data_IF_966117829847
#
_entry.id   IF_966117829847
#
_cell.length_a   1.000
_cell.length_b   1.000
_cell.length_c   1.000
_cell.angle_alpha   90.00
_cell.angle_beta   90.00
_cell.angle_gamma   90.00
#
_symmetry.space_group_name_H-M   'P 1'
#
loop_
_entity.id
_entity.type
_entity.pdbx_description
1 polymer ?
#
# COMPACT_ATOMS: atom_id res chain seq x y z
N UNK A 1 -66.58 -30.95 -8.39
CA UNK A 1 -66.64 -32.90 -9.39
C UNK A 1 -66.45 -32.33 -10.72
N UNK A 2 -65.18 -32.33 -11.46
CA UNK A 2 -63.90 -33.41 -11.66
C UNK A 2 -62.80 -32.50 -12.32
N UNK A 3 -61.78 -32.89 -11.53
CA UNK A 3 -60.88 -33.44 -11.74
C UNK A 3 -59.54 -33.49 -13.14
N UNK A 4 -58.76 -32.92 -12.42
CA UNK A 4 -57.41 -32.60 -13.57
C UNK A 4 -56.65 -34.01 -13.72
N UNK A 5 -56.33 -33.97 -14.78
CA UNK A 5 -54.59 -35.33 -15.33
C UNK A 5 -54.25 -34.13 -15.95
N UNK A 6 -52.46 -35.20 -16.31
CA UNK A 6 -51.47 -34.16 -16.32
C UNK A 6 -50.69 -34.31 -17.38
N UNK A 7 -49.76 -33.19 -17.75
CA UNK A 7 -48.69 -32.86 -18.77
C UNK A 7 -47.58 -34.22 -18.72
N UNK A 8 -47.37 -34.60 -20.05
CA UNK A 8 -46.58 -35.36 -20.44
C UNK A 8 -45.21 -34.28 -20.19
N UNK A 9 -44.17 -34.97 -19.77
CA UNK A 9 -42.86 -34.57 -19.67
C UNK A 9 -42.08 -35.13 -20.70
N UNK A 10 -41.94 -34.64 -21.47
CA UNK A 10 -40.41 -34.95 -22.35
C UNK A 10 -38.92 -34.55 -22.02
N UNK A 11 -38.21 -36.08 -22.04
CA UNK A 11 -37.07 -36.15 -21.39
C UNK A 11 -35.96 -35.48 -22.35
N UNK A 12 -35.25 -34.58 -21.62
CA UNK A 12 -34.10 -34.03 -22.00
C UNK A 12 -32.64 -34.92 -21.75
N UNK A 13 -32.32 -35.69 -22.86
CA UNK A 13 -31.31 -36.58 -22.71
C UNK A 13 -30.23 -35.81 -22.38
N UNK A 14 -29.06 -35.82 -21.72
CA UNK A 14 -27.98 -34.90 -21.89
C UNK A 14 -27.09 -35.52 -21.97
N UNK A 15 -26.75 -35.16 -23.63
CA UNK A 15 -25.12 -35.14 -24.31
C UNK A 15 -24.11 -35.32 -22.95
N UNK A 16 -23.40 -36.87 -23.36
CA UNK A 16 -22.36 -37.19 -22.42
C UNK A 16 -21.20 -36.51 -22.97
N UNK A 17 -20.67 -35.64 -23.46
CA UNK A 17 -20.23 -34.48 -24.06
C UNK A 17 -19.59 -33.46 -22.81
N UNK A 18 -20.90 -32.61 -21.97
CA UNK A 18 -20.90 -31.73 -21.18
C UNK A 18 -20.10 -32.28 -20.30
N UNK A 19 -20.69 -33.03 -19.61
CA UNK A 19 -20.11 -33.48 -18.28
C UNK A 19 -18.71 -33.44 -18.17
N UNK A 20 -17.85 -34.45 -19.35
CA UNK A 20 -16.85 -34.36 -18.80
C UNK A 20 -15.49 -33.10 -19.47
N UNK A 21 -16.32 -32.47 -20.19
CA UNK A 21 -15.25 -31.05 -20.22
C UNK A 21 -15.62 -30.46 -18.93
N UNK A 22 -16.91 -30.27 -18.23
CA UNK A 22 -16.73 -29.74 -16.95
C UNK A 22 -16.32 -30.28 -15.65
N UNK A 23 -16.25 -31.44 -15.79
CA UNK A 23 -15.30 -32.72 -15.03
C UNK A 23 -13.80 -31.74 -14.94
N UNK A 24 -13.83 -31.59 -16.31
CA UNK A 24 -11.68 -31.24 -16.96
C UNK A 24 -11.37 -29.97 -16.49
N UNK A 25 -12.84 -29.28 -16.62
CA UNK A 25 -12.55 -27.70 -16.30
C UNK A 25 -12.38 -27.62 -14.87
N UNK A 26 -12.92 -28.62 -13.48
CA UNK A 26 -13.18 -28.58 -12.35
C UNK A 26 -12.10 -28.91 -11.93
N UNK A 27 -11.51 -30.23 -12.81
CA UNK A 27 -10.27 -30.30 -11.92
C UNK A 27 -8.86 -29.96 -12.68
N UNK A 28 -8.72 -29.02 -13.78
CA UNK A 28 -8.15 -28.00 -13.97
C UNK A 28 -7.71 -26.69 -12.90
N UNK A 29 -9.05 -26.28 -12.69
CA UNK A 29 -9.29 -25.18 -11.30
C UNK A 29 -9.01 -26.02 -10.56
N UNK A 30 -9.13 -27.51 -9.47
CA UNK A 30 -8.59 -27.92 -8.97
C UNK A 30 -7.25 -28.30 -8.82
N UNK A 31 -6.45 -28.45 -10.29
CA UNK A 31 -5.19 -28.29 -10.07
C UNK A 31 -4.49 -27.27 -10.46
N UNK A 32 -5.01 -25.91 -10.73
CA UNK A 32 -4.33 -25.04 -10.81
C UNK A 32 -4.43 -24.20 -9.57
N UNK A 33 -5.22 -24.51 -8.17
CA UNK A 33 -5.57 -24.13 -7.33
C UNK A 33 -4.60 -25.40 -6.19
N UNK A 34 -4.30 -26.42 -6.63
CA UNK A 34 -2.87 -27.55 -5.85
C UNK A 34 -2.01 -26.99 -6.34
N UNK A 35 -0.99 -26.51 -6.92
CA UNK A 35 0.24 -25.86 -6.84
C UNK A 35 0.76 -24.91 -6.03
N UNK A 36 1.68 -25.76 -4.80
CA UNK A 36 1.80 -24.99 -4.14
C UNK A 36 2.61 -23.63 -4.68
N UNK A 37 2.37 -22.12 -3.71
CA UNK A 37 2.56 -20.57 -4.11
C UNK A 37 4.22 -21.12 -3.54
N UNK A 38 4.94 -20.01 -4.37
CA UNK A 38 6.26 -20.17 -4.23
C UNK A 38 6.55 -18.71 -4.17
N UNK A 39 7.49 -18.29 -2.90
CA UNK A 39 8.18 -17.28 -2.19
C UNK A 39 9.18 -16.86 -2.19
N UNK A 40 9.56 -15.79 -2.83
CA UNK A 40 10.80 -14.72 -3.29
C UNK A 40 11.09 -13.98 -2.75
N UNK A 41 11.66 -14.69 -1.22
CA UNK A 41 12.59 -13.23 -0.34
C UNK A 41 13.55 -12.64 -0.52
N UNK A 42 13.26 -11.33 -1.24
CA UNK A 42 14.36 -10.32 -1.09
C UNK A 42 14.53 -9.63 0.36
N UNK A 43 15.38 -10.08 1.00
CA UNK A 43 16.10 -9.81 2.24
C UNK A 43 16.25 -8.53 2.83
N UNK A 44 16.36 -8.18 4.17
CA UNK A 44 16.96 -6.77 4.90
C UNK A 44 18.57 -6.82 4.67
N UNK A 45 19.31 -5.99 4.67
CA UNK A 45 20.50 -6.04 5.12
C UNK A 45 21.20 -6.67 6.34
N UNK A 46 21.89 -7.30 6.63
CA UNK A 46 22.35 -7.80 7.78
C UNK A 46 22.47 -9.58 7.73
N UNK A 47 21.54 -10.22 6.64
CA UNK A 47 21.46 -11.19 6.79
C UNK A 47 20.17 -11.96 7.98
N UNK A 48 20.09 -13.16 7.72
CA UNK A 48 18.84 -13.67 8.62
C UNK A 48 18.74 -13.25 9.93
N UNK A 49 19.85 -13.48 11.17
CA UNK A 49 19.90 -12.80 12.06
C UNK A 49 19.65 -11.40 12.45
N UNK A 50 19.09 -10.67 11.81
CA UNK A 50 18.98 -9.28 11.71
C UNK A 50 17.54 -8.85 10.84
N UNK A 51 17.21 -9.62 10.31
CA UNK A 51 15.93 -10.17 9.59
C UNK A 51 14.06 -9.71 10.98
N UNK A 52 14.01 -8.68 10.37
CA UNK A 52 13.05 -7.92 11.33
C UNK A 52 11.53 -9.01 11.63
N UNK A 53 11.57 -9.57 10.64
CA UNK A 53 9.58 -10.22 10.50
C UNK A 53 10.13 -12.20 10.47
N UNK A 54 11.16 -12.47 11.62
CA UNK A 54 10.90 -14.22 11.41
C UNK A 54 9.81 -14.86 11.11
N UNK A 55 8.96 -13.98 12.23
CA UNK A 55 7.91 -14.89 12.46
C UNK A 55 7.05 -14.95 11.31
N UNK A 56 6.74 -13.27 10.44
CA UNK A 56 5.64 -13.68 9.31
C UNK A 56 6.23 -14.38 8.12
N UNK A 57 7.80 -14.25 8.43
CA UNK A 57 8.32 -15.17 7.35
C UNK A 57 8.33 -16.71 7.52
N UNK A 58 8.26 -17.32 9.00
CA UNK A 58 7.54 -18.50 8.98
C UNK A 58 6.16 -18.79 8.65
N UNK A 59 5.30 -18.00 8.16
CA UNK A 59 3.97 -18.16 7.83
C UNK A 59 4.08 -18.29 6.40
N UNK A 60 4.83 -17.91 5.49
CA UNK A 60 5.10 -18.13 3.58
C UNK A 60 5.29 -19.69 4.06
N UNK A 61 6.28 -20.28 5.28
CA UNK A 61 6.83 -21.99 4.55
C UNK A 61 5.23 -22.70 5.20
N UNK A 62 4.47 -22.41 6.42
CA UNK A 62 3.46 -22.84 6.57
C UNK A 62 2.53 -23.09 5.96
N UNK A 63 1.99 -22.65 5.02
CA UNK A 63 1.09 -21.93 3.95
C UNK A 63 1.14 -23.08 2.66
N UNK A 64 2.03 -24.32 2.84
CA UNK A 64 3.03 -25.09 2.17
C UNK A 64 3.59 -24.59 0.97
N UNK A 65 3.94 -23.40 1.43
CA UNK A 65 5.31 -22.56 -0.02
C UNK A 65 6.25 -23.04 0.36
N UNK A 66 7.28 -22.82 -0.58
CA UNK A 66 8.57 -23.00 -0.64
C UNK A 66 9.27 -21.50 -0.38
N UNK A 67 9.74 -21.29 0.58
CA UNK A 67 10.70 -20.01 0.78
C UNK A 67 11.86 -19.43 0.26
N UNK A 68 12.16 -19.22 -0.96
CA UNK A 68 13.58 -18.96 -1.37
C UNK A 68 14.27 -17.91 -0.73
N UNK A 69 15.34 -17.67 -0.49
CA UNK A 69 15.47 -16.26 0.27
C UNK A 69 16.82 -15.83 -1.14
N UNK A 70 16.75 -14.62 -1.26
CA UNK A 70 17.99 -14.28 -2.00
C UNK A 70 19.24 -13.77 -1.51
N UNK A 71 20.07 -14.53 -2.03
CA UNK A 71 21.71 -14.16 -1.42
C UNK A 71 22.79 -14.39 -2.29
N UNK A 72 23.76 -14.17 -1.88
CA UNK A 72 25.02 -14.56 -2.75
C UNK A 72 25.68 -15.52 -1.95
N UNK A 73 25.58 -15.37 -0.72
CA UNK A 73 26.26 -16.04 0.67
C UNK A 73 25.57 -17.46 0.60
N UNK A 74 26.13 -18.37 1.32
CA UNK A 74 25.78 -20.31 1.47
C UNK A 74 24.66 -19.81 2.95
N UNK A 75 23.91 -20.80 2.74
CA UNK A 75 22.42 -20.96 4.09
C UNK A 75 23.55 -21.19 5.12
N UNK A 76 24.67 -21.92 4.95
CA UNK A 76 25.47 -21.48 6.88
C UNK A 76 25.76 -20.36 6.81
N UNK A 77 26.35 -19.60 6.00
CA UNK A 77 26.56 -18.54 6.14
C UNK A 77 25.41 -16.89 6.67
N UNK A 78 24.30 -17.09 6.49
CA UNK A 78 23.45 -16.96 6.48
C UNK A 78 22.68 -17.25 7.92
N UNK A 79 22.72 -18.11 8.19
CA UNK A 79 22.63 -19.01 9.27
C UNK A 79 20.68 -19.31 9.22
N UNK A 80 20.29 -19.51 7.97
CA UNK A 80 19.16 -19.94 7.74
C UNK A 80 18.45 -21.05 8.12
N UNK A 81 17.19 -20.82 8.72
CA UNK A 81 16.49 -22.29 9.15
C UNK A 81 16.56 -23.54 7.73
N UNK A 82 16.28 -24.46 7.72
CA UNK A 82 16.71 -25.82 7.21
C UNK A 82 15.45 -25.65 6.22
N UNK A 83 14.28 -25.17 6.49
CA UNK A 83 12.86 -24.35 5.72
C UNK A 83 13.37 -23.53 4.83
N UNK A 84 14.29 -22.48 4.42
CA UNK A 84 14.46 -21.85 3.75
C UNK A 84 15.56 -22.24 2.64
N UNK A 85 15.10 -21.99 1.67
CA UNK A 85 16.34 -22.19 0.39
C UNK A 85 17.39 -20.70 0.05
N UNK A 86 18.16 -21.10 -0.16
CA UNK A 86 18.93 -19.91 -0.77
C UNK A 86 19.28 -20.10 -2.16
N UNK A 87 18.93 -18.90 -2.63
CA UNK A 87 18.93 -18.68 -4.43
C UNK A 87 19.42 -17.89 -4.99
N UNK A 88 20.33 -17.83 -5.46
CA UNK A 88 20.93 -16.00 -6.85
C UNK A 88 20.04 -15.12 -7.34
N UNK A 89 20.23 -14.19 -7.43
CA UNK A 89 19.81 -13.12 -7.86
C UNK A 89 18.68 -13.88 -9.13
N UNK A 90 19.75 -14.28 -10.00
CA UNK A 90 19.38 -14.84 -11.48
C UNK A 90 18.54 -15.65 -11.05
N UNK A 91 18.72 -16.91 -10.61
CA UNK A 91 17.49 -17.87 -10.10
C UNK A 91 15.99 -17.26 -9.45
N UNK A 92 15.77 -16.44 -8.47
CA UNK A 92 14.98 -15.21 -8.33
C UNK A 92 14.49 -14.65 -9.46
N UNK A 93 14.78 -13.98 -10.68
CA UNK A 93 14.27 -13.44 -11.72
C UNK A 93 13.67 -14.67 -12.87
N UNK A 94 13.93 -16.12 -12.95
CA UNK A 94 13.49 -17.22 -13.26
C UNK A 94 12.13 -17.54 -12.63
N UNK A 95 12.29 -17.80 -11.48
CA UNK A 95 11.17 -18.02 -10.52
C UNK A 95 9.78 -17.06 -10.88
N UNK A 96 10.26 -15.27 -10.30
CA UNK A 96 9.40 -14.54 -10.71
C UNK A 96 8.71 -14.83 -11.84
N UNK A 97 8.99 -15.18 -12.75
CA UNK A 97 8.43 -15.58 -14.08
C UNK A 97 7.77 -16.74 -14.08
N UNK A 98 7.51 -17.76 -13.04
CA UNK A 98 6.82 -18.42 -12.78
C UNK A 98 5.28 -18.45 -12.52
N UNK A 99 4.38 -18.78 -12.45
CA UNK A 99 2.73 -18.37 -12.25
C UNK A 99 2.59 -19.05 -10.75
N UNK A 100 2.11 -18.16 -9.49
CA UNK A 100 2.35 -18.67 -8.47
C UNK A 100 3.06 -18.33 -7.60
N UNK A 101 3.77 -17.52 -8.31
CA UNK A 101 5.31 -17.03 -7.57
C UNK A 101 5.28 -15.39 -6.88
N UNK A 102 5.48 -15.21 -5.53
CA UNK A 102 5.37 -14.15 -5.11
C UNK A 102 6.80 -13.49 -4.69
N UNK A 103 6.75 -12.01 -4.86
CA UNK A 103 7.96 -11.43 -4.57
C UNK A 103 7.43 -10.82 -3.16
N UNK A 104 8.31 -11.00 -2.15
CA UNK A 104 8.28 -10.56 -1.10
C UNK A 104 10.12 -9.87 -0.61
N UNK A 105 9.36 -8.40 -0.21
CA UNK A 105 10.93 -7.60 -0.47
C UNK A 105 10.52 -6.21 0.83
N UNK A 106 11.54 -7.14 1.70
CA UNK A 106 12.10 -6.40 3.31
C UNK A 106 13.04 -5.50 3.34
N UNK A 107 13.68 -4.90 2.12
CA UNK A 107 13.99 -3.85 2.06
C UNK A 107 14.01 -3.23 1.14
N UNK A 108 13.76 -1.59 0.93
CA UNK A 108 13.12 -0.81 0.29
C UNK A 108 14.40 -0.17 -1.08
N UNK A 109 15.50 -1.23 -0.85
CA UNK A 109 16.59 -0.58 -2.26
C UNK A 109 16.48 -1.69 -2.68
N UNK A 110 15.53 -3.13 -3.28
CA UNK A 110 15.48 -4.20 -3.86
C UNK A 110 14.30 -3.04 -5.06
N UNK A 111 14.03 -2.37 -4.85
CA UNK A 111 12.56 -1.82 -5.73
C UNK A 111 13.29 -1.87 -6.68
N UNK A 112 14.16 -1.63 -7.45
CA UNK A 112 14.71 -1.63 -9.06
C UNK A 112 14.52 -3.37 -9.48
N UNK A 113 15.58 -3.76 -8.73
CA UNK A 113 15.51 -5.24 -8.78
C UNK A 113 14.21 -6.15 -9.26
N UNK A 114 13.22 -6.14 -8.03
CA UNK A 114 11.68 -6.42 -8.11
C UNK A 114 10.88 -6.15 -9.10
N UNK A 115 11.05 -4.57 -9.67
CA UNK A 115 10.10 -3.78 -10.31
C UNK A 115 11.20 -4.96 -11.41
N UNK A 116 11.49 -4.53 -12.16
CA UNK A 116 12.21 -4.87 -13.44
C UNK A 116 12.12 -6.17 -13.71
N UNK A 117 11.33 -7.53 -12.16
CA UNK A 117 11.22 -8.92 -12.99
C UNK A 117 9.50 -9.17 -13.11
N UNK A 118 9.23 -7.89 -12.53
CA UNK A 118 7.69 -7.49 -12.98
C UNK A 118 6.96 -8.91 -12.59
N UNK A 119 6.72 -9.01 -11.12
CA UNK A 119 6.00 -9.84 -10.29
C UNK A 119 4.32 -9.81 -10.71
N UNK A 120 4.10 -11.27 -10.14
CA UNK A 120 2.74 -10.95 -10.40
C UNK A 120 1.73 -10.78 -9.05
N UNK A 121 2.17 -11.02 -8.28
CA UNK A 121 2.17 -10.31 -6.98
C UNK A 121 3.46 -10.06 -6.04
N UNK A 122 3.88 -8.84 -5.64
CA UNK A 122 4.12 -8.03 -4.75
C UNK A 122 3.94 -7.66 -3.14
N UNK A 123 4.80 -8.33 -1.91
CA UNK A 123 4.52 -7.80 -0.87
C UNK A 123 5.53 -7.20 -0.77
N UNK A 124 5.33 -6.06 0.04
CA UNK A 124 6.61 -5.22 1.22
C UNK A 124 6.15 -5.16 2.41
N UNK A 125 7.43 -5.84 3.01
CA UNK A 125 7.50 -5.46 4.77
C UNK A 125 8.56 -4.57 4.86
N UNK A 126 8.01 -3.63 5.23
CA UNK A 126 8.98 -2.44 5.81
C UNK A 126 9.06 -2.43 7.11
N UNK A 127 10.32 -2.34 7.32
CA UNK A 127 10.87 -2.47 8.67
C UNK A 127 10.57 -0.61 9.20
N UNK A 128 11.21 -0.73 10.58
CA UNK A 128 11.79 0.92 10.58
C UNK A 128 12.90 0.75 10.36
N UNK A 129 14.19 2.38 9.96
CA UNK A 129 14.98 2.49 9.03
C UNK A 129 16.08 2.36 10.20
N UNK A 130 17.50 2.05 10.36
CA UNK A 130 18.31 1.56 11.52
C UNK A 130 19.30 2.52 10.98
N UNK A 131 20.24 3.22 11.32
CA UNK A 131 21.39 3.53 11.36
C UNK A 131 21.44 4.30 10.40
N UNK A 132 22.31 4.34 8.86
CA UNK A 132 22.52 5.34 7.93
C UNK A 132 20.70 5.44 7.04
N UNK A 133 20.37 4.27 7.39
CA UNK A 133 19.04 4.39 6.08
C UNK A 133 17.84 5.48 6.87
N UNK A 134 17.90 5.74 8.13
CA UNK A 134 17.12 6.76 8.82
C UNK A 134 17.83 7.94 8.31
N UNK A 135 18.51 8.57 8.03
CA UNK A 135 18.99 9.67 7.18
C UNK A 135 18.93 9.74 6.42
N UNK A 136 18.84 8.83 5.48
CA UNK A 136 18.85 8.59 3.57
C UNK A 136 17.61 8.88 3.09
N UNK A 137 18.07 10.06 2.27
CA UNK A 137 16.49 10.24 1.61
C UNK A 137 16.24 10.26 0.13
N UNK A 138 16.95 8.89 0.11
CA UNK A 138 16.36 7.30 -1.01
C UNK A 138 15.54 6.76 -0.20
N UNK A 139 15.72 6.17 1.68
CA UNK A 139 14.70 5.22 1.75
C UNK A 139 13.56 5.67 1.84
N UNK A 140 12.74 7.09 2.05
CA UNK A 140 11.55 7.53 1.69
C UNK A 140 10.74 7.15 0.42
N UNK A 141 11.75 7.77 -0.57
CA UNK A 141 11.50 8.20 -1.96
C UNK A 141 11.33 6.42 -2.40
N UNK A 142 12.57 5.23 -1.80
CA UNK A 142 12.19 3.78 -2.59
C UNK A 142 10.84 2.79 -1.59
N UNK A 143 10.50 3.34 -0.78
CA UNK A 143 9.69 3.39 0.24
C UNK A 143 8.08 3.51 -0.69
N UNK A 144 8.24 4.39 -0.74
CA UNK A 144 6.93 5.21 -2.01
C UNK A 144 6.82 4.56 -2.89
N UNK A 145 7.47 4.02 -3.51
CA UNK A 145 7.50 3.37 -4.82
C UNK A 145 7.36 2.33 -4.66
N UNK A 146 7.80 1.83 -3.47
CA UNK A 146 7.96 0.15 -3.72
C UNK A 146 6.25 0.02 -3.10
N UNK A 147 5.62 0.76 -2.55
CA UNK A 147 4.44 0.80 -1.82
C UNK A 147 3.20 0.64 -3.22
N UNK A 148 4.04 1.54 -4.18
CA UNK A 148 3.17 1.82 -5.53
C UNK A 148 3.15 0.84 -6.60
N UNK A 149 4.00 -0.47 -6.40
CA UNK A 149 3.69 -1.78 -6.54
C UNK A 149 3.89 -2.97 -5.90
N UNK A 150 3.17 -2.70 -4.94
CA UNK A 150 2.72 -3.76 -3.66
C UNK A 150 1.37 -3.87 -3.72
N UNK A 151 0.77 -5.14 -3.67
CA UNK A 151 -0.36 -5.93 -3.50
C UNK A 151 -0.64 -5.97 -2.17
N UNK A 152 0.54 -6.32 -1.16
CA UNK A 152 -0.01 -6.25 0.31
C UNK A 152 1.26 -5.52 1.38
N UNK A 153 1.17 -4.66 2.16
CA UNK A 153 2.25 -4.07 2.59
C UNK A 153 1.85 -4.18 3.91
N UNK A 154 3.39 -4.97 4.80
CA UNK A 154 3.03 -5.02 6.38
C UNK A 154 4.26 -4.01 6.98
N UNK A 155 4.00 -3.18 8.30
CA UNK A 155 5.16 -2.46 8.52
C UNK A 155 4.92 -2.56 10.38
N UNK A 156 5.83 -2.50 10.93
CA UNK A 156 5.74 -2.26 12.28
C UNK A 156 5.41 -1.35 12.71
N UNK A 157 5.65 -0.17 12.00
CA UNK A 157 5.54 0.88 12.62
C UNK A 157 3.55 1.36 12.09
N UNK A 158 3.29 2.30 13.39
CA UNK A 158 1.50 2.28 13.30
C UNK A 158 1.49 3.48 12.18
N UNK A 159 2.29 4.48 12.87
CA UNK A 159 2.23 5.85 11.81
C UNK A 159 2.60 5.53 9.90
N UNK A 160 2.88 4.92 10.06
CA UNK A 160 3.39 4.27 8.21
C UNK A 160 2.04 3.44 8.31
N UNK A 161 1.66 2.77 8.67
CA UNK A 161 0.66 2.10 8.95
C UNK A 161 -0.88 2.50 8.37
N UNK A 162 -0.88 4.29 8.98
CA UNK A 162 -1.73 4.69 9.30
C UNK A 162 -2.01 5.43 7.68
N UNK A 163 -0.42 6.03 7.18
CA UNK A 163 -0.50 6.66 6.45
C UNK A 163 -0.40 5.70 4.90
N UNK A 164 -0.53 4.59 4.87
CA UNK A 164 -0.88 3.46 4.02
C UNK A 164 -2.42 3.49 3.97
N UNK A 165 -2.83 3.13 5.24
CA UNK A 165 -4.27 3.56 4.86
C UNK A 165 -5.54 4.68 4.63
N UNK A 166 -4.59 5.60 4.54
CA UNK A 166 -5.17 7.07 4.25
C UNK A 166 -5.06 7.38 2.69
N UNK A 167 -3.41 6.40 2.23
CA UNK A 167 -3.49 6.16 0.53
C UNK A 167 -4.72 5.25 -0.46
N UNK A 168 -4.83 4.42 0.51
CA UNK A 168 -6.29 3.26 0.20
C UNK A 168 -5.04 1.62 -0.28
N UNK A 169 -4.01 2.42 0.30
CA UNK A 169 -3.58 0.56 0.21
C UNK A 169 -3.49 -0.09 1.14
N UNK A 170 -3.97 -1.59 0.58
CA UNK A 170 -3.95 -2.74 1.72
C UNK A 170 -2.75 -2.76 2.07
N UNK A 171 -2.99 -2.74 3.73
CA UNK A 171 -1.82 -2.61 4.47
C UNK A 171 -2.43 -3.86 5.92
N UNK A 172 -1.66 -3.96 6.34
CA UNK A 172 -1.12 -5.15 7.75
C UNK A 172 -0.13 -4.47 8.64
N UNK A 173 -0.65 -3.48 10.05
CA UNK A 173 0.35 -3.15 11.20
C UNK A 173 0.89 -4.60 11.70
N UNK A 174 2.12 -4.64 11.99
CA UNK A 174 3.03 -5.86 12.37
C UNK A 174 3.61 -5.48 13.74
N UNK A 175 2.83 -4.91 14.51
CA UNK A 175 3.57 -4.16 15.76
C UNK A 175 3.41 -4.53 17.21
N UNK A 176 2.54 -5.89 16.95
CA UNK A 176 1.60 -6.61 17.63
C UNK A 176 1.88 -6.27 19.64
N UNK A 177 0.75 -5.74 19.94
CA UNK A 177 1.28 -5.47 21.44
C UNK A 177 0.99 -6.40 22.58
N UNK A 178 -0.17 -7.13 22.05
CA UNK A 178 -0.47 -8.53 23.11
C UNK A 178 0.07 -9.37 22.33
N UNK A 179 1.11 -10.21 23.04
CA UNK A 179 1.71 -11.48 22.97
C UNK A 179 0.84 -12.85 23.10
N UNK A 180 -0.30 -12.79 23.62
CA UNK A 180 -0.97 -13.77 23.71
C UNK A 180 -1.46 -14.05 22.38
N UNK A 181 -1.74 -15.83 22.41
CA UNK A 181 -2.39 -16.68 21.09
C UNK A 181 -3.68 -15.86 21.17
N UNK A 182 -3.78 -15.36 19.48
CA UNK A 182 -5.30 -15.22 18.91
C UNK A 182 -6.03 -16.22 18.40
N UNK A 183 -5.36 -17.45 17.74
CA UNK A 183 -5.33 -18.57 16.91
C UNK A 183 -4.14 -19.50 17.23
N UNK A 184 -4.49 -20.33 15.93
CA UNK A 184 -3.82 -21.19 15.99
C UNK A 184 -3.37 -21.68 14.37
N UNK A 185 -2.47 -22.23 13.97
CA UNK A 185 -2.21 -22.88 12.60
C UNK A 185 -1.45 -24.74 12.61
N UNK A 186 -2.26 -25.03 11.65
CA UNK A 186 -1.76 -26.68 11.98
C UNK A 186 -0.30 -26.75 11.20
N UNK A 187 0.86 -27.14 11.06
CA UNK A 187 1.51 -27.52 10.48
C UNK A 187 2.15 -28.99 10.89
N UNK A 188 2.55 -29.73 10.09
CA UNK A 188 3.03 -31.45 10.43
C UNK A 188 2.67 -31.40 11.54
N UNK A 189 1.26 -31.75 11.73
CA UNK A 189 0.51 -32.41 12.74
C UNK A 189 0.77 -31.57 14.22
N UNK A 190 2.05 -30.14 13.92
CA UNK A 190 1.58 -29.65 15.45
C UNK A 190 0.83 -28.18 15.25
N UNK A 191 -0.10 -27.73 16.03
CA UNK A 191 -0.94 -26.68 16.53
C UNK A 191 0.21 -25.45 16.72
N UNK A 192 0.86 -24.69 16.16
CA UNK A 192 1.44 -23.57 16.17
C UNK A 192 0.42 -22.40 16.49
N UNK A 193 0.70 -21.78 17.99
CA UNK A 193 0.01 -20.61 18.77
C UNK A 193 0.67 -19.25 17.57
N UNK A 194 -1.03 -18.05 16.79
CA UNK A 194 -0.59 -16.97 16.42
C UNK A 194 -1.04 -16.11 16.79
N UNK A 195 -0.67 -15.05 16.85
CA UNK A 195 -0.83 -13.91 17.60
C UNK A 195 -1.65 -12.83 16.43
N UNK A 196 -2.74 -11.89 16.84
CA UNK A 196 -3.57 -11.38 16.45
C UNK A 196 -2.93 -10.74 15.10
N UNK A 197 -1.71 -10.15 14.45
CA UNK A 197 -1.12 -9.32 13.67
C UNK A 197 -0.48 -10.56 12.75
N UNK A 198 -0.21 -11.74 13.10
CA UNK A 198 0.13 -12.88 12.41
C UNK A 198 -0.94 -13.54 11.63
N UNK A 199 -2.33 -13.10 12.15
CA UNK A 199 -3.70 -13.85 12.00
C UNK A 199 -4.47 -12.88 10.30
N UNK A 200 -4.33 -11.53 11.21
CA UNK A 200 -4.16 -10.49 10.29
C UNK A 200 -3.64 -10.64 8.81
N UNK A 201 -1.91 -10.95 8.70
CA UNK A 201 -1.07 -10.70 7.76
C UNK A 201 -1.65 -12.46 7.18
N UNK A 202 -2.03 -13.59 7.39
CA UNK A 202 -2.07 -14.67 6.93
C UNK A 202 -3.42 -14.37 6.35
N UNK A 203 -4.65 -13.90 6.76
CA UNK A 203 -5.86 -13.46 6.42
C UNK A 203 -5.70 -12.89 4.65
N UNK A 204 -4.84 -11.73 5.22
CA UNK A 204 -4.52 -10.96 4.30
C UNK A 204 -3.70 -11.28 2.55
N UNK A 205 -2.92 -12.25 3.02
CA UNK A 205 -2.04 -13.00 2.24
C UNK A 205 -2.97 -13.85 1.59
N UNK A 206 -3.80 -14.27 2.02
CA UNK A 206 -4.71 -14.95 1.14
C UNK A 206 -5.52 -14.67 0.42
N UNK A 207 -6.24 -13.59 0.89
CA UNK A 207 -7.09 -12.69 0.41
C UNK A 207 -6.35 -12.02 -0.87
N UNK A 208 -5.31 -11.55 -0.84
CA UNK A 208 -4.28 -11.22 -2.19
C UNK A 208 -4.22 -12.08 -2.79
N UNK A 209 -3.80 -13.40 -2.49
CA UNK A 209 -3.35 -14.53 -3.42
C UNK A 209 -4.66 -14.79 -3.87
N UNK A 210 -5.81 -14.72 -3.29
CA UNK A 210 -7.21 -15.03 -3.95
C UNK A 210 -7.79 -14.04 -4.87
N UNK A 211 -7.28 -13.13 -4.94
CA UNK A 211 -8.06 -12.06 -5.84
C UNK A 211 -9.09 -11.42 -5.18
N UNK A 212 -9.49 -11.31 -3.38
CA UNK A 212 -10.12 -11.17 -2.91
C UNK A 212 -10.70 -9.79 -2.37
N UNK A 213 -11.15 -8.84 -2.02
CA UNK A 213 -11.46 -8.13 -1.50
C UNK A 213 -11.07 -7.50 -0.44
N UNK A 214 -10.53 -6.27 -0.31
CA UNK A 214 -9.90 -6.11 1.57
C UNK A 214 -10.94 -6.09 2.53
N UNK A 215 -10.80 -7.04 3.33
CA UNK A 215 -11.66 -6.78 4.82
C UNK A 215 -10.61 -7.14 5.57
N UNK A 216 -9.49 -7.31 5.73
CA UNK A 216 -8.37 -6.74 6.92
C UNK A 216 -8.38 -5.57 7.51
N UNK A 217 -8.03 -4.75 6.85
CA UNK A 217 -7.73 -3.46 6.98
C UNK A 217 -8.60 -2.95 8.07
N UNK A 218 -9.85 -3.15 7.62
CA UNK A 218 -11.31 -2.48 8.30
C UNK A 218 -11.27 -3.35 9.55
N UNK A 219 -11.25 -4.96 9.85
CA UNK A 219 -10.87 -5.72 11.15
C UNK A 219 -9.95 -4.89 11.66
N UNK A 220 -8.66 -5.14 11.52
CA UNK A 220 -7.51 -4.57 12.04
C UNK A 220 -7.99 -3.13 12.90
N UNK A 221 -8.45 -2.14 12.03
CA UNK A 221 -9.11 -0.97 12.13
C UNK A 221 -10.11 -0.93 13.62
N UNK A 222 -10.81 -2.07 13.33
CA UNK A 222 -11.77 -1.89 15.02
C UNK A 222 -11.04 -2.20 15.57
N UNK A 223 -10.22 -3.65 15.74
CA UNK A 223 -9.21 -3.64 16.95
C UNK A 223 -8.37 -2.58 17.50
N UNK A 224 -7.95 -1.75 16.76
CA UNK A 224 -7.22 -0.58 17.14
C UNK A 224 -8.44 0.54 17.50
N UNK A 225 -9.00 0.58 16.99
CA UNK A 225 -10.03 1.87 17.60
C UNK A 225 -10.58 1.30 19.11
N UNK A 226 -11.04 0.17 19.32
CA UNK A 226 -11.25 -0.74 20.32
C UNK A 226 -10.36 -0.18 21.77
N UNK A 227 -8.71 -0.14 21.27
CA UNK A 227 -7.84 -0.58 22.05
C UNK A 227 -7.64 0.84 22.81
N UNK A 228 -7.70 1.87 21.79
CA UNK A 228 -7.91 3.42 21.78
C UNK A 228 -8.61 3.82 23.06
N UNK A 229 -10.08 3.22 22.67
CA UNK A 229 -11.38 3.63 23.55
C UNK A 229 -11.18 2.80 25.05
N UNK A 230 -10.21 1.45 25.44
CA UNK A 230 -9.94 1.34 26.06
C UNK A 230 -8.84 2.11 27.05
N UNK A 231 -7.92 2.07 25.88
CA UNK A 231 -7.06 3.14 26.77
C UNK A 231 -7.39 4.30 27.42
N UNK A 232 -8.25 5.30 26.72
CA UNK A 232 -8.42 6.34 26.72
C UNK A 232 -9.63 6.39 28.07
N UNK A 233 -10.38 5.10 27.98
CA UNK A 233 -11.29 4.83 29.61
C UNK A 233 -10.77 4.75 30.90
N UNK A 234 -9.19 4.18 30.68
CA UNK A 234 -7.97 4.01 31.59
C UNK A 234 -7.27 5.50 31.83
N UNK A 235 -7.09 6.27 30.83
CA UNK A 235 -5.56 7.10 30.63
C UNK A 235 -6.91 8.70 31.34
N UNK A 236 -8.06 8.67 31.09
CA UNK A 236 -8.88 10.07 30.77
C UNK A 236 -8.64 10.28 29.56
N UNK A 237 -8.86 11.86 29.27
CA UNK A 237 -8.42 12.39 28.18
C UNK A 237 -7.07 12.77 27.72
N UNK A 238 -6.77 12.47 26.84
CA UNK A 238 -5.48 12.82 25.89
C UNK A 238 -4.79 13.07 24.50
N UNK A 239 -4.19 14.02 24.34
CA UNK A 239 -4.34 14.74 23.34
C UNK A 239 -3.82 12.99 21.99
N UNK A 240 -2.74 12.41 22.32
CA UNK A 240 -2.25 11.27 21.12
C UNK A 240 -3.23 10.63 21.57
N UNK A 241 -3.41 10.26 22.35
CA UNK A 241 -5.02 8.78 22.33
C UNK A 241 -6.28 9.22 21.55
N UNK A 242 -6.72 10.26 21.92
CA UNK A 242 -7.85 11.02 21.05
C UNK A 242 -7.61 10.76 20.00
N UNK A 243 -6.50 11.61 19.33
CA UNK A 243 -6.11 11.47 18.18
C UNK A 243 -6.05 10.41 17.47
N UNK A 244 -5.40 9.98 17.82
CA UNK A 244 -4.91 8.18 16.87
C UNK A 244 -6.69 6.96 17.07
N UNK A 245 -7.38 7.12 18.37
CA UNK A 245 -8.44 7.28 18.01
C UNK A 245 -9.74 7.99 17.07
N UNK A 246 -9.45 9.29 16.81
CA UNK A 246 -10.45 9.85 15.64
C UNK A 246 -9.84 9.35 14.41
N UNK A 247 -8.79 9.05 13.75
CA UNK A 247 -7.99 8.82 13.06
C UNK A 247 -8.57 7.31 12.66
N UNK A 248 -8.22 6.17 13.65
CA UNK A 248 -9.35 4.81 13.04
C UNK A 248 -10.53 5.36 13.40
N UNK A 249 -11.44 6.01 13.86
CA UNK A 249 -13.14 5.89 13.80
C UNK A 249 -13.14 6.79 12.51
N UNK A 250 -12.14 7.71 11.89
CA UNK A 250 -12.44 8.09 10.58
C UNK A 250 -12.06 7.59 9.26
N UNK A 251 -11.35 5.84 9.47
CA UNK A 251 -11.27 5.40 8.96
C UNK A 251 -12.53 4.21 8.76
N UNK A 252 -13.17 4.01 9.72
CA UNK A 252 -14.28 3.22 9.78
C UNK A 252 -15.65 4.00 9.52
N UNK A 253 -15.39 5.02 9.21
CA UNK A 253 -16.29 6.08 9.27
C UNK A 253 -17.64 5.91 10.07
N UNK A 254 -16.98 5.93 11.46
CA UNK A 254 -17.51 6.50 13.26
C UNK A 254 -17.66 7.60 13.04
N UNK A 255 -19.48 8.15 13.97
CA UNK A 255 -19.61 8.91 13.87
C UNK A 255 -18.81 9.99 15.14
N UNK A 256 -18.04 9.09 15.77
CA UNK A 256 -17.53 9.39 16.70
C UNK A 256 -16.09 10.05 16.41
N UNK A 257 -16.08 9.97 15.31
CA UNK A 257 -14.37 10.41 14.52
C UNK A 257 -14.15 11.89 15.08
N UNK A 258 -15.27 12.88 14.99
CA UNK A 258 -15.17 14.24 15.06
C UNK A 258 -15.19 14.67 16.40
N UNK A 259 -15.71 13.98 17.45
CA UNK A 259 -15.64 14.47 18.81
C UNK A 259 -14.47 13.72 19.95
N UNK A 260 -13.67 12.68 19.04
CA UNK A 260 -12.71 12.27 19.66
C UNK A 260 -11.41 13.29 19.28
N UNK A 261 -11.56 13.64 17.74
CA UNK A 261 -10.52 14.52 17.29
C UNK A 261 -11.04 16.09 18.05
N UNK A 262 -11.67 16.51 18.49
CA UNK A 262 -12.14 17.85 18.81
C UNK A 262 -11.39 17.83 20.39
N UNK A 263 -11.63 16.31 21.27
CA UNK A 263 -10.95 16.50 22.35
C UNK A 263 -9.51 16.43 22.09
N UNK A 264 -8.92 15.78 21.00
CA UNK A 264 -7.44 15.97 21.11
C UNK A 264 -6.85 17.29 20.68
N UNK A 265 -7.64 17.97 20.11
CA UNK A 265 -7.28 19.43 19.95
C UNK A 265 -7.32 20.43 20.87
N UNK A 266 -8.39 20.11 21.70
CA UNK A 266 -8.58 21.16 22.98
C UNK A 266 -7.76 20.80 23.84
N UNK A 267 -6.77 19.52 23.89
CA UNK A 267 -5.76 19.46 24.35
C UNK A 267 -4.76 19.49 24.51
N UNK A 268 -4.59 20.09 23.00
CA UNK A 268 -2.85 20.21 22.38
C UNK A 268 -3.16 21.91 22.35
N UNK A 269 -4.29 22.06 22.43
CA UNK A 269 -4.33 24.27 22.70
C UNK A 269 -3.83 24.32 24.55
N UNK A 270 -4.87 23.21 25.41
CA UNK A 270 -4.31 23.56 26.87
C UNK A 270 -2.58 23.21 26.62
N UNK A 271 -2.72 22.35 26.13
CA UNK A 271 -0.31 22.16 26.57
C UNK A 271 0.38 22.95 26.10
N UNK A 272 -0.30 24.14 25.15
CA UNK A 272 -0.07 25.06 24.74
C UNK A 272 0.73 24.79 22.81
N UNK A 273 0.28 23.96 22.19
CA UNK A 273 0.90 23.31 20.82
C UNK A 273 0.86 24.29 20.22
N UNK A 274 1.56 24.91 19.37
CA UNK A 274 1.31 26.33 18.49
C UNK A 274 0.61 25.84 16.94
N UNK A 275 1.16 24.79 16.72
CA UNK A 275 0.88 24.04 14.97
C UNK A 275 -0.43 23.44 15.12
N UNK A 276 -1.35 23.15 16.62
CA UNK A 276 -2.34 22.41 16.78
C UNK A 276 -3.59 22.82 15.88
N UNK A 277 -3.52 23.83 14.76
CA UNK A 277 -4.45 24.43 14.40
C UNK A 277 -4.57 23.36 13.44
N UNK A 278 -2.86 23.46 11.99
CA UNK A 278 -2.88 22.56 11.14
C UNK A 278 -2.97 21.06 11.40
N UNK A 279 -2.47 20.80 12.28
CA UNK A 279 -2.31 19.25 12.99
C UNK A 279 -3.47 18.53 13.62
N UNK A 280 -4.22 19.36 14.06
CA UNK A 280 -5.50 18.45 14.83
C UNK A 280 -6.58 19.37 14.06
N UNK A 281 -6.35 20.56 14.21
CA UNK A 281 -8.19 21.40 14.18
C UNK A 281 -8.03 20.96 12.57
N UNK A 282 -7.20 21.23 12.04
CA UNK A 282 -7.84 20.91 9.81
C UNK A 282 -8.49 19.41 9.33
N UNK A 283 -7.67 18.33 10.56
CA UNK A 283 -8.73 17.09 10.18
C UNK A 283 -10.20 17.31 10.06
N UNK A 284 -10.77 17.85 10.85
CA UNK A 284 -11.90 17.90 10.92
C UNK A 284 -12.88 18.09 9.55
N UNK A 285 -11.78 19.03 8.30
CA UNK A 285 -12.22 19.01 6.95
C UNK A 285 -12.47 17.82 6.35
N UNK A 286 -11.53 16.65 6.36
CA UNK A 286 -11.67 15.15 6.27
C UNK A 286 -13.01 14.52 6.57
N UNK A 287 -13.12 14.54 8.07
CA UNK A 287 -14.22 14.13 8.63
C UNK A 287 -15.23 14.94 8.40
N UNK A 288 -15.68 15.94 7.86
CA UNK A 288 -16.98 16.47 7.21
C UNK A 288 -17.04 16.03 5.78
N UNK A 289 -15.82 16.20 5.23
CA UNK A 289 -16.10 15.66 3.86
C UNK A 289 -16.27 14.38 3.68
N UNK A 290 -16.39 13.45 4.49
CA UNK A 290 -16.91 12.14 4.16
C UNK A 290 -17.76 12.05 4.88
N UNK A 291 -18.59 12.65 5.32
CA UNK A 291 -20.05 12.59 6.17
C UNK A 291 -20.98 13.50 5.29
N UNK A 292 -20.20 14.12 3.99
CA UNK A 292 -21.30 14.98 2.94
C UNK A 292 -21.37 16.44 3.32
N UNK A 293 -20.85 17.17 5.07
CA UNK A 293 -20.73 17.70 4.84
C UNK A 293 -19.95 19.51 4.44
N UNK A 294 -19.86 19.21 2.98
CA UNK A 294 -18.84 20.23 2.04
C UNK A 294 -18.71 21.14 2.50
N UNK A 295 -19.69 22.08 3.16
CA UNK A 295 -19.44 23.96 3.50
C UNK A 295 -19.01 24.09 4.84
N UNK A 296 -19.18 22.82 5.28
CA UNK A 296 -18.50 22.99 6.67
C UNK A 296 -16.95 22.57 6.87
N UNK A 297 -16.70 21.24 6.00
CA UNK A 297 -15.18 20.81 5.72
C UNK A 297 -14.38 21.86 5.02
N UNK A 298 -14.84 23.17 4.55
CA UNK A 298 -14.30 24.48 3.38
C UNK A 298 -14.18 25.17 4.53
N UNK A 299 -15.24 25.32 5.58
CA UNK A 299 -15.10 26.29 5.98
C UNK A 299 -13.69 25.93 7.04
N UNK A 300 -13.48 24.75 7.90
CA UNK A 300 -12.39 24.19 8.31
C UNK A 300 -11.02 24.30 8.03
N UNK A 301 -11.44 24.15 6.81
CA UNK A 301 -10.12 24.51 5.78
C UNK A 301 -9.66 26.00 5.82
N UNK A 302 -10.54 26.69 5.42
CA UNK A 302 -10.17 27.75 5.59
C UNK A 302 -9.76 28.53 6.92
N UNK A 303 -10.16 28.50 7.66
CA UNK A 303 -9.72 28.62 8.78
C UNK A 303 -8.35 28.14 9.57
N UNK A 304 -8.34 26.93 9.09
CA UNK A 304 -6.74 26.36 9.12
C UNK A 304 -5.87 26.89 8.10
N UNK A 305 -6.22 27.82 7.39
CA UNK A 305 -5.30 28.01 6.03
C UNK A 305 -4.30 28.88 6.64
N UNK A 306 -3.03 28.49 6.76
CA UNK A 306 -1.89 29.35 7.55
C UNK A 306 -0.97 30.55 6.78
N UNK A 307 -0.80 29.99 5.30
CA UNK A 307 -0.10 30.85 4.67
C UNK A 307 -0.67 31.67 3.06
N UNK A 308 -0.65 32.57 2.60
CA UNK A 308 -1.21 32.74 1.17
C UNK A 308 -1.68 31.70 0.30
N UNK A 309 -0.60 31.52 0.08
CA UNK A 309 -1.09 30.00 -0.92
C UNK A 309 -2.15 29.07 -0.69
N UNK A 310 -2.23 28.99 0.95
CA UNK A 310 -3.13 27.86 1.00
C UNK A 310 -4.76 29.12 1.23
N UNK A 311 -4.71 30.00 1.50
CA UNK A 311 -5.91 31.44 1.26
C UNK A 311 -6.20 31.26 -0.11
N UNK A 312 -5.41 31.35 -1.18
CA UNK A 312 -5.84 31.69 -2.42
C UNK A 312 -6.27 30.53 -2.68
N UNK A 313 -5.94 28.72 -2.44
CA UNK A 313 -6.22 27.71 -2.60
C UNK A 313 -7.76 27.60 -1.66
N UNK A 314 -7.76 28.07 -1.03
CA UNK A 314 -9.22 28.28 -0.43
C UNK A 314 -9.93 28.33 -0.99
N UNK A 315 -10.33 30.03 -1.83
CA UNK A 315 -10.13 30.95 -2.62
C UNK A 315 -11.21 30.16 -4.00
N UNK A 316 -9.90 29.22 -4.48
CA UNK A 316 -9.90 28.84 -5.25
C UNK A 316 -11.32 27.43 -5.16
N UNK A 317 -11.19 26.72 -3.89
CA UNK A 317 -12.33 26.04 -3.68
C UNK A 317 -13.96 26.27 -3.33
N UNK A 318 -13.37 27.32 -3.05
CA UNK A 318 -15.29 28.27 -2.73
C UNK A 318 -15.62 28.61 -4.02
N UNK A 319 -15.08 29.14 -5.49
CA UNK A 319 -15.71 29.26 -6.67
C UNK A 319 -15.71 27.76 -6.98
N UNK A 320 -15.23 26.81 -7.09
CA UNK A 320 -15.54 25.55 -7.77
C UNK A 320 -17.21 25.42 -6.96
N UNK A 321 -17.10 25.62 -5.43
CA UNK A 321 -18.31 24.98 -4.89
C UNK A 321 -19.76 25.85 -5.40
N UNK A 322 -19.00 26.95 -5.55
CA UNK A 322 -20.19 28.55 -6.27
C UNK A 322 -20.82 27.86 -7.49
N UNK A 323 -19.45 27.39 -8.31
CA UNK A 323 -19.87 26.23 -9.82
C UNK A 323 -20.81 25.54 -9.75
N UNK A 324 -21.18 24.65 -8.87
CA UNK A 324 -21.32 23.44 -8.44
C UNK A 324 -20.67 22.07 -8.41
N UNK A 325 -19.40 22.60 -8.69
CA UNK A 325 -18.15 21.19 -8.40
C UNK A 325 -18.10 20.69 -6.95
N UNK A 326 -19.22 20.03 -6.65
CA UNK A 326 -19.12 19.93 -5.08
C UNK A 326 -17.92 18.55 -4.73
N UNK A 327 -18.39 17.59 -5.80
CA UNK A 327 -17.52 16.44 -5.92
C UNK A 327 -16.02 16.67 -5.75
N UNK A 328 -15.52 17.65 -7.06
CA UNK A 328 -14.26 18.03 -7.09
C UNK A 328 -13.47 18.73 -5.56
N UNK A 329 -14.10 19.33 -4.88
CA UNK A 329 -13.99 20.05 -4.00
C UNK A 329 -13.80 18.99 -2.91
N UNK A 330 -14.35 17.94 -2.78
CA UNK A 330 -14.55 17.07 -1.45
C UNK A 330 -13.28 15.94 -2.41
N UNK A 331 -13.17 15.61 -3.39
CA UNK A 331 -12.04 15.33 -3.53
C UNK A 331 -10.64 16.11 -3.18
N UNK A 332 -10.48 17.33 -3.27
CA UNK A 332 -9.50 17.81 -3.10
C UNK A 332 -9.25 18.45 -1.58
N UNK A 333 -10.53 18.38 -0.94
CA UNK A 333 -10.20 18.78 0.73
C UNK A 333 -9.94 17.21 1.07
N UNK A 334 -9.66 16.13 0.60
CA UNK A 334 -9.44 14.75 0.91
C UNK A 334 -8.05 14.47 0.53
N UNK A 335 -7.57 15.19 -0.35
CA UNK A 335 -6.02 14.96 -0.68
C UNK A 335 -5.57 15.68 0.06
N UNK A 336 -5.83 17.12 0.46
CA UNK A 336 -5.11 17.99 1.10
C UNK A 336 -4.47 17.75 2.56
N UNK A 337 -5.59 16.76 3.04
CA UNK A 337 -5.49 15.86 4.08
C UNK A 337 -5.24 14.03 4.13
N UNK A 338 -4.49 14.65 2.91
CA UNK A 338 -3.62 12.97 2.85
C UNK A 338 -4.45 12.14 2.37
N UNK A 339 -5.97 11.77 2.73
CA UNK A 339 -6.87 11.04 2.47
C UNK A 339 -7.02 10.87 0.88
N UNK A 340 -5.69 10.59 0.53
CA UNK A 340 -5.65 9.83 -1.15
C UNK A 340 -6.40 8.82 -2.17
N UNK A 341 -6.94 7.55 -0.66
CA UNK A 341 -7.97 6.70 -1.32
C UNK A 341 -9.03 7.22 -1.46
N UNK A 342 -9.61 7.87 -0.49
CA UNK A 342 -11.08 8.57 -0.44
C UNK A 342 -11.42 9.78 -1.61
N UNK A 343 -10.30 10.36 -2.02
CA UNK A 343 -9.94 11.45 -3.41
C UNK A 343 -10.15 10.42 -4.66
N UNK A 344 -9.61 9.99 -4.57
CA UNK A 344 -8.99 8.71 -5.44
C UNK A 344 -10.83 8.18 -6.26
N UNK A 345 -11.38 7.90 -4.95
CA UNK A 345 -13.14 6.58 -4.85
C UNK A 345 -13.58 7.97 -5.52
N UNK A 346 -13.86 9.22 -4.86
CA UNK A 346 -14.42 10.31 -5.37
C UNK A 346 -13.79 10.63 -6.84
N UNK A 347 -12.96 10.71 -7.74
CA UNK A 347 -12.68 11.60 -9.11
C UNK A 347 -13.19 9.95 -9.77
N UNK A 348 -13.45 8.65 -8.87
CA UNK A 348 -13.43 7.38 -10.01
C UNK A 348 -14.71 7.51 -10.53
N UNK A 349 -15.90 7.86 -9.49
CA UNK A 349 -16.92 8.16 -9.50
C UNK A 349 -17.58 9.52 -10.48
N UNK A 350 -16.61 10.30 -10.64
CA UNK A 350 -17.20 11.87 -11.29
C UNK A 350 -16.32 11.32 -12.38
N UNK A 351 -15.40 10.72 -12.79
CA UNK A 351 -15.04 10.52 -14.87
C UNK A 351 -14.41 11.56 -15.24
N UNK A 352 -14.72 11.52 -16.16
CA UNK A 352 -14.14 12.52 -17.58
C UNK A 352 -12.77 13.29 -17.35
N UNK A 353 -12.67 14.19 -17.82
CA UNK A 353 -10.64 14.58 -18.16
C UNK A 353 -10.29 15.22 -16.91
N UNK A 354 -11.79 16.36 -16.21
CA UNK A 354 -11.00 17.22 -14.88
C UNK A 354 -10.84 15.90 -13.54
N UNK A 355 -11.39 14.39 -13.67
CA UNK A 355 -11.02 13.55 -12.60
C UNK A 355 -9.70 12.61 -13.23
N UNK A 356 -9.26 12.63 -14.64
CA UNK A 356 -8.01 12.06 -14.99
C UNK A 356 -6.81 12.77 -14.47
N UNK A 357 -6.93 14.25 -14.82
CA UNK A 357 -6.11 15.28 -14.53
C UNK A 357 -5.58 14.96 -12.36
N UNK A 358 -6.77 15.43 -11.72
CA UNK A 358 -6.33 14.96 -10.43
C UNK A 358 -6.04 13.56 -10.43
N UNK A 359 -6.67 12.73 -10.63
CA UNK A 359 -6.03 11.04 -10.55
C UNK A 359 -4.17 11.05 -10.56
N UNK A 360 -3.75 11.66 -11.95
CA UNK A 360 -2.31 11.70 -12.23
C UNK A 360 -1.87 12.67 -11.32
N UNK A 361 -2.17 13.52 -10.82
CA UNK A 361 -1.99 14.88 -9.85
C UNK A 361 -1.65 14.01 -8.10
N UNK A 362 -2.69 12.86 -8.24
CA UNK A 362 -2.45 11.84 -6.61
C UNK A 362 -1.13 10.80 -6.74
N UNK A 363 -1.51 10.61 -7.85
CA UNK A 363 -0.47 9.46 -8.81
C UNK A 363 1.13 10.05 -8.44
N UNK A 364 1.02 11.45 -9.20
CA UNK A 364 2.52 11.74 -8.76
C UNK A 364 3.10 12.02 -7.02
N UNK A 365 2.35 12.66 -6.32
CA UNK A 365 1.92 12.47 -4.72
C UNK A 365 2.51 11.87 -3.82
N UNK A 366 2.02 10.50 -4.63
CA UNK A 366 2.08 8.98 -3.72
C UNK A 366 3.37 7.96 -4.84
N UNK A 367 3.95 8.72 -5.56
CA UNK A 367 4.81 7.90 -6.77
C UNK A 367 4.75 6.31 -7.30
N UNK A 368 3.25 6.98 -7.55
CA UNK A 368 2.49 5.61 -7.98
C UNK A 368 3.06 5.49 -9.81
N UNK A 369 4.20 5.44 -9.94
CA UNK A 369 4.96 6.08 -11.47
C UNK A 369 3.86 5.14 -12.24
N UNK A 370 3.63 4.31 -12.43
CA UNK A 370 2.96 3.75 -13.74
C UNK A 370 1.53 3.81 -14.07
N UNK A 371 1.09 4.14 -12.59
CA UNK A 371 -0.34 4.75 -12.47
C UNK A 371 -0.49 6.16 -13.16
N UNK A 372 0.37 7.01 -12.94
CA UNK A 372 0.74 8.32 -13.52
C UNK A 372 0.42 9.02 -14.86
N UNK A 373 1.75 7.47 -15.48
CA UNK A 373 2.09 7.42 -16.61
C UNK A 373 1.34 7.22 -17.67
N UNK A 374 0.63 6.24 -17.18
CA UNK A 374 -1.03 5.74 -18.15
C UNK A 374 -2.07 7.02 -17.91
N UNK A 375 -2.15 7.49 -17.41
CA UNK A 375 -3.13 8.62 -17.01
C UNK A 375 -2.44 9.83 -18.25
N UNK A 376 -1.19 9.99 -18.11
CA UNK A 376 -0.67 11.06 -19.56
C UNK A 376 -1.24 11.14 -21.21
N UNK A 377 -1.48 12.21 -21.31
CA UNK A 377 -2.66 12.24 -22.47
C UNK A 377 -1.89 12.99 -23.40
N UNK A 378 -1.67 13.47 -24.90
CA UNK A 378 -0.71 14.14 -25.31
C UNK A 378 -1.27 15.53 -25.91
N UNK A 379 -2.18 15.68 -25.07
CA UNK A 379 -2.96 17.01 -24.68
C UNK A 379 -2.50 17.66 -23.65
N UNK A 380 -1.88 17.25 -22.60
CA UNK A 380 -1.23 17.67 -21.01
C UNK A 380 0.02 18.27 -21.62
N UNK A 381 0.86 17.77 -22.62
CA UNK A 381 2.37 18.59 -22.88
C UNK A 381 2.13 19.07 -24.18
N UNK A 382 1.83 20.55 -23.79
CA UNK A 382 1.79 21.49 -23.97
C UNK A 382 2.82 22.61 -24.49
N UNK A 383 3.50 22.55 -23.06
CA UNK A 383 4.73 23.56 -22.75
C UNK A 383 6.07 22.62 -22.12
N UNK A 384 6.73 23.55 -22.12
CA UNK A 384 8.39 22.80 -21.53
C UNK A 384 8.24 22.31 -20.05
N UNK A 385 7.26 22.94 -19.61
CA UNK A 385 7.34 22.29 -17.71
C UNK A 385 6.46 20.81 -18.05
N UNK A 386 5.74 20.86 -18.48
CA UNK A 386 4.79 19.63 -18.90
C UNK A 386 5.36 18.44 -19.61
N UNK A 387 6.17 18.89 -20.76
CA UNK A 387 7.30 17.94 -21.34
C UNK A 387 8.44 17.42 -20.10
N UNK A 388 8.64 18.55 -19.30
CA UNK A 388 10.09 18.21 -18.88
C UNK A 388 9.42 17.11 -17.72
N UNK A 389 8.29 16.90 -17.04
CA UNK A 389 7.44 16.45 -16.13
C UNK A 389 7.21 15.23 -16.91
N UNK A 390 6.84 14.83 -18.14
CA UNK A 390 6.48 13.76 -18.34
C UNK A 390 7.86 12.76 -18.73
N UNK A 391 8.84 13.58 -18.71
CA UNK A 391 10.23 12.83 -19.42
C UNK A 391 10.79 12.39 -17.90
N UNK A 392 10.50 13.45 -16.78
CA UNK A 392 10.83 12.53 -15.36
C UNK A 392 10.32 11.46 -15.20
N UNK A 393 9.24 11.53 -15.13
CA UNK A 393 7.90 9.98 -15.18
C UNK A 393 8.49 8.84 -15.99
N UNK A 394 8.14 9.48 -17.27
CA UNK A 394 8.79 8.43 -18.21
C UNK A 394 10.26 7.80 -17.78
N UNK A 395 11.19 8.54 -17.18
CA UNK A 395 12.29 7.67 -17.35
C UNK A 395 12.31 6.73 -16.14
N UNK A 396 11.88 7.17 -15.07
CA UNK A 396 11.52 6.65 -13.81
C UNK A 396 10.92 5.24 -13.75
N UNK A 397 9.44 5.47 -15.14
CA UNK A 397 8.69 4.55 -15.40
C UNK A 397 9.87 3.62 -16.12
N UNK A 398 10.60 3.83 -16.86
CA UNK A 398 11.41 3.10 -17.39
C UNK A 398 12.78 2.45 -16.85
N UNK A 399 13.07 3.30 -15.58
CA UNK A 399 14.05 3.04 -14.49
C UNK A 399 13.73 1.50 -13.71
N UNK A 400 12.21 1.47 -12.92
CA UNK A 400 11.16 0.60 -12.81
C UNK A 400 11.36 -0.91 -13.64
N UNK A 401 11.47 -0.85 -14.57
CA UNK A 401 11.09 -2.19 -15.88
C UNK A 401 12.55 -2.23 -16.42
N UNK A 402 13.61 -1.62 -15.33
CA UNK A 402 15.00 -2.33 -15.92
C UNK A 402 15.46 -1.57 -17.04
N UNK A 403 14.80 -0.55 -17.45
CA UNK A 403 14.98 -0.01 -18.97
C UNK A 403 16.50 0.58 -18.40
N UNK A 404 17.53 0.69 -18.00
CA UNK A 404 18.12 1.44 -17.87
C UNK A 404 19.20 2.44 -18.88
N UNK A 405 19.14 2.08 -19.64
CA UNK A 405 19.93 3.34 -20.88
C UNK A 405 19.05 3.69 -21.58
N UNK A 406 17.41 3.43 -21.22
CA UNK A 406 16.31 4.53 -21.55
C UNK A 406 16.10 5.38 -20.52
N UNK A 407 16.58 5.23 -18.90
CA UNK A 407 15.94 5.81 -18.27
C UNK A 407 16.81 7.18 -18.18
N UNK A 408 17.92 6.93 -18.17
CA UNK A 408 19.44 7.73 -18.17
C UNK A 408 19.34 8.76 -19.23
N UNK A 409 18.92 7.96 -20.09
CA UNK A 409 18.85 8.97 -21.73
C UNK A 409 17.64 9.84 -21.14
N UNK A 410 16.40 9.88 -20.78
CA UNK A 410 15.62 10.50 -20.62
C UNK A 410 15.92 11.51 -19.25
N UNK A 411 16.33 11.18 -18.35
CA UNK A 411 17.04 12.27 -16.80
C UNK A 411 18.19 13.29 -18.06
N UNK A 412 19.09 12.75 -18.96
CA UNK A 412 19.94 13.31 -19.37
C UNK A 412 19.34 14.73 -20.30
N UNK A 413 18.33 14.28 -21.04
CA UNK A 413 17.24 15.48 -21.62
C UNK A 413 17.09 15.97 -21.24
N UNK A 414 16.29 15.85 -20.24
CA UNK A 414 15.89 16.94 -18.62
C UNK A 414 17.15 17.38 -17.98
N UNK A 415 18.04 17.05 -18.07
CA UNK A 415 19.22 17.80 -17.37
C UNK A 415 19.87 18.84 -17.76
N UNK A 416 19.41 19.29 -19.26
CA UNK A 416 19.75 19.83 -20.53
C UNK A 416 19.00 21.32 -19.97
N UNK A 417 18.14 21.32 -19.43
CA UNK A 417 17.42 22.65 -18.71
C UNK A 417 17.12 22.42 -17.02
N UNK A 418 17.02 21.12 -16.49
CA UNK A 418 16.97 21.32 -14.93
C UNK A 418 18.14 20.83 -14.35
N UNK A 419 19.26 20.79 -13.57
CA UNK A 419 20.78 20.05 -13.38
C UNK A 419 20.01 19.42 -12.26
N UNK A 420 18.92 19.38 -11.58
CA UNK A 420 18.14 18.50 -10.18
C UNK A 420 18.06 17.14 -10.97
N UNK A 421 18.05 16.95 -12.33
CA UNK A 421 17.61 15.68 -13.06
C UNK A 421 18.71 14.75 -13.23
N UNK A 422 19.79 15.01 -12.54
CA UNK A 422 20.96 14.36 -12.65
C UNK A 422 21.32 13.61 -11.45
N UNK A 423 20.51 14.40 -10.09
CA UNK A 423 20.35 13.85 -9.10
C UNK A 423 19.82 12.37 -9.09
N UNK A 424 18.66 12.30 -10.11
CA UNK A 424 18.44 10.88 -10.42
C UNK A 424 18.86 9.28 -10.97
N UNK A 425 20.36 9.74 -11.86
CA UNK A 425 21.07 9.43 -12.34
C UNK A 425 22.17 8.59 -11.36
N UNK A 426 22.27 9.60 -10.36
CA UNK A 426 22.86 9.09 -9.08
C UNK A 426 21.99 8.30 -7.93
N UNK A 427 20.87 8.63 -7.96
CA UNK A 427 20.13 7.92 -7.16
C UNK A 427 19.79 6.33 -7.57
N UNK A 428 19.80 6.11 -9.11
CA UNK A 428 19.99 4.87 -9.59
C UNK A 428 21.25 4.00 -9.31
N UNK A 429 22.60 4.95 -9.20
CA UNK A 429 24.21 4.14 -9.26
C UNK A 429 23.79 3.75 -7.17
N UNK A 430 23.55 4.45 -6.69
CA UNK A 430 23.28 4.51 -5.21
C UNK A 430 22.37 3.24 -5.03
N UNK A 431 21.36 2.93 -5.87
CA UNK A 431 20.14 1.82 -5.28
C UNK A 431 21.01 0.49 -6.01
N UNK A 432 21.76 0.72 -7.03
CA UNK A 432 22.62 -0.49 -7.55
C UNK A 432 24.10 -0.91 -6.58
N UNK A 433 24.33 -0.15 -5.77
CA UNK A 433 25.37 -0.31 -4.94
C UNK A 433 24.63 -0.75 -3.52
N UNK A 434 23.56 -0.45 -3.21
CA UNK A 434 22.98 -1.06 -2.61
C UNK A 434 22.30 -2.49 -2.75
N UNK A 435 21.87 -2.72 -3.79
CA UNK A 435 21.85 -3.92 -3.96
C UNK A 435 22.91 -4.97 -3.83
N UNK A 436 24.21 -4.81 -4.40
CA UNK A 436 25.61 -5.52 -4.25
C UNK A 436 25.79 -5.37 -2.57
N UNK A 437 25.37 -4.85 -1.79
CA UNK A 437 25.61 -4.74 -0.49
C UNK A 437 24.77 -5.53 -0.18
N UNK A 438 23.39 -6.07 -0.28
CA UNK A 438 22.27 -6.40 0.18
C UNK A 438 22.48 -7.91 -0.30
N UNK A 439 23.01 -8.15 -1.68
CA UNK A 439 23.35 -9.35 -1.86
C UNK A 439 24.37 -10.53 -1.25
N UNK A 440 25.38 -9.39 -0.25
CA UNK A 440 26.75 -9.64 0.55
C UNK A 440 27.66 -9.47 -0.78
N UNK A 441 27.32 -9.72 -1.48
CA UNK A 441 28.84 -9.08 -2.65
C UNK A 441 29.38 -8.11 -2.33
N UNK A 442 29.20 -6.89 -1.38
CA UNK A 442 30.54 -5.98 -0.66
C UNK A 442 30.10 -5.37 0.86
N UNK A 443 31.12 -5.22 1.36
CA UNK A 443 30.79 -4.75 2.94
C UNK A 443 30.13 -3.96 3.32
#
# INVERSE_FOLDING_TARGET
MERSEPLTTTDCSSKPGSTAARKQAEQELAAETAQPVQYVLFPRKGGWSSFPYPDIAALFAAEQGTLAYVSSRSAEQEQLPASIQVIPLSEAEKRLQEPRTVAVVAHPYWLMAVAAMRPEVCIALLPEPVGDEAVSPLWESSISRLVGIADLVGTSSETRYMKLLFQGIRAVWLGGEDPSPAGYINQDSQSIPLRDYELFFLHALRQVLGGIPDSITSLQCRVRADYYRELRSKAGAHETISFLLAAYEYLLEDNHAADSLKEAFSHAVINGRQDCIQSHYRFLSAIYTKSGQTEQALQVYGISAGNEQERHHYEQLCRWLEAGEEKLVQAELLRINDDYGSAMRILDELGGETARHWKFRIYQETERVEHALALVHASDIQDGASLREYRQLSGTAMALRGERHGAVRLFLETAVENEDALARILELELLDQAVQQLLGEVP
#
